data_IF_305651472095
#
_entry.id   IF_305651472095
#
_cell.length_a   1.000
_cell.length_b   1.000
_cell.length_c   1.000
_cell.angle_alpha   90.00
_cell.angle_beta   90.00
_cell.angle_gamma   90.00
#
_symmetry.space_group_name_H-M   'P 1'
#
loop_
_entity.id
_entity.type
_entity.pdbx_description
1 polymer ?
#
# COMPACT_ATOMS: atom_id res chain seq x y z
N UNK A 1 -16.67 -38.89 24.51
CA UNK A 1 -17.70 -37.48 23.43
C UNK A 1 -16.86 -36.41 23.46
N UNK A 2 -15.82 -36.15 23.89
CA UNK A 2 -14.77 -34.81 23.67
C UNK A 2 -13.42 -34.95 22.88
N UNK A 3 -13.69 -35.20 21.50
CA UNK A 3 -13.18 -34.63 20.60
C UNK A 3 -13.25 -34.30 19.32
N UNK A 4 -15.18 -34.36 18.98
CA UNK A 4 -15.54 -33.71 18.08
C UNK A 4 -16.05 -31.77 18.20
N UNK A 5 -15.71 -31.36 19.02
CA UNK A 5 -16.25 -30.08 19.39
C UNK A 5 -15.40 -28.77 19.43
N UNK A 6 -14.15 -29.16 19.04
CA UNK A 6 -12.94 -28.04 18.75
C UNK A 6 -12.63 -27.85 17.94
N UNK A 7 -13.30 -28.65 16.35
CA UNK A 7 -12.93 -28.21 15.09
C UNK A 7 -13.68 -26.67 14.63
N UNK A 8 -14.83 -26.09 15.38
CA UNK A 8 -15.73 -25.21 15.24
C UNK A 8 -15.57 -23.68 15.85
N UNK A 9 -14.83 -23.04 16.02
CA UNK A 9 -14.01 -21.74 16.07
C UNK A 9 -12.69 -21.13 15.56
N UNK A 10 -12.67 -21.78 13.93
CA UNK A 10 -11.44 -20.67 13.84
C UNK A 10 -12.07 -20.01 12.03
N UNK A 11 -12.41 -18.91 12.18
CA UNK A 11 -12.70 -18.02 10.93
C UNK A 11 -11.28 -17.32 10.84
N UNK A 12 -11.02 -18.67 10.02
CA UNK A 12 -9.35 -18.18 9.74
C UNK A 12 -9.17 -17.11 8.61
N UNK A 13 -8.87 -16.32 8.77
CA UNK A 13 -7.98 -15.04 8.04
C UNK A 13 -7.19 -16.22 6.93
N UNK A 14 -7.75 -15.80 5.85
CA UNK A 14 -7.46 -16.46 4.52
C UNK A 14 -5.80 -16.34 4.69
N UNK A 15 -5.44 -17.61 4.78
CA UNK A 15 -3.96 -17.72 5.11
C UNK A 15 -3.40 -17.71 3.54
N UNK A 16 -2.19 -16.33 3.77
CA UNK A 16 -1.70 -16.03 2.19
C UNK A 16 -0.54 -17.21 2.13
N UNK A 17 -1.02 -17.71 0.82
CA UNK A 17 -0.43 -18.76 -0.05
C UNK A 17 1.22 -18.52 -0.23
N UNK A 18 2.21 -18.33 0.87
CA UNK A 18 3.43 -18.52 0.47
C UNK A 18 4.24 -19.25 -0.65
N UNK A 19 3.39 -20.30 -1.31
CA UNK A 19 4.08 -20.80 -2.48
C UNK A 19 3.72 -19.78 -3.70
N UNK A 20 2.06 -19.62 -3.65
CA UNK A 20 2.10 -18.30 -4.69
C UNK A 20 2.84 -17.15 -4.95
N UNK A 21 2.93 -16.17 -3.70
CA UNK A 21 3.10 -15.38 -3.50
C UNK A 21 4.47 -14.98 -2.85
N UNK A 22 5.31 -16.00 -2.92
CA UNK A 22 6.42 -15.94 -2.20
C UNK A 22 7.30 -15.06 -2.55
N UNK A 23 7.38 -14.42 -3.89
CA UNK A 23 8.67 -13.40 -4.27
C UNK A 23 7.90 -12.18 -4.03
N UNK A 24 6.69 -11.60 -4.09
CA UNK A 24 5.41 -11.31 -3.93
C UNK A 24 5.83 -10.96 -2.16
N UNK A 25 5.60 -11.48 -1.19
CA UNK A 25 5.92 -11.08 0.38
C UNK A 25 7.13 -10.38 0.30
N UNK A 26 8.16 -10.58 -0.27
CA UNK A 26 9.86 -9.90 0.12
C UNK A 26 9.80 -8.19 -0.25
N UNK A 27 8.52 -8.02 -1.27
CA UNK A 27 8.32 -6.69 -1.12
C UNK A 27 7.43 -6.22 -0.70
N UNK A 28 6.39 -6.28 -0.61
CA UNK A 28 4.86 -5.96 0.68
C UNK A 28 5.31 -6.20 2.02
N UNK A 29 6.02 -7.17 2.37
CA UNK A 29 5.35 -7.64 3.99
C UNK A 29 4.29 -8.73 4.15
N UNK A 30 4.10 -9.43 4.77
CA UNK A 30 3.01 -10.03 5.77
C UNK A 30 1.74 -9.20 5.67
N UNK A 31 2.16 -8.48 6.33
CA UNK A 31 0.94 -7.70 6.44
C UNK A 31 0.10 -6.48 5.78
N UNK A 32 0.73 -6.01 4.84
CA UNK A 32 0.28 -5.36 3.60
C UNK A 32 -0.41 -6.40 2.39
N UNK A 33 0.74 -7.67 2.21
CA UNK A 33 -0.42 -8.60 1.70
C UNK A 33 -1.86 -8.97 2.72
N UNK A 34 -1.87 -9.06 4.04
CA UNK A 34 -3.22 -9.22 4.55
C UNK A 34 -4.00 -7.96 4.25
N UNK A 35 -3.65 -6.92 3.97
CA UNK A 35 -4.62 -5.97 3.65
C UNK A 35 -4.93 -5.75 2.42
N UNK A 36 -4.24 -6.22 1.45
CA UNK A 36 -4.84 -6.40 0.33
C UNK A 36 -5.13 -7.22 0.08
N UNK A 37 -5.71 -8.83 0.63
CA UNK A 37 -6.45 -9.66 1.06
C UNK A 37 -7.77 -9.76 1.14
N UNK A 38 -8.14 -8.08 2.08
CA UNK A 38 -8.90 -8.10 2.23
C UNK A 38 -9.87 -6.57 1.40
N UNK A 39 -9.27 -6.18 0.25
CA UNK A 39 -9.44 -5.29 -0.27
C UNK A 39 -10.88 -5.28 -1.49
N UNK A 40 -11.51 -4.81 -1.62
CA UNK A 40 -12.61 -4.68 -2.72
C UNK A 40 -13.00 -3.43 -3.61
N UNK A 41 -12.19 -3.95 -4.72
CA UNK A 41 -11.67 -2.69 -5.94
C UNK A 41 -13.33 -3.29 -7.13
N UNK A 42 -13.07 -1.40 -7.31
CA UNK A 42 -14.26 -1.30 -8.71
C UNK A 42 -12.77 -0.83 -9.56
N UNK A 43 -12.85 -1.43 -10.80
CA UNK A 43 -12.14 -0.71 -12.23
C UNK A 43 -13.11 -0.55 -12.93
N UNK A 44 -13.69 0.69 -13.23
CA UNK A 44 -14.30 1.72 -14.30
C UNK A 44 -13.52 2.01 -15.74
N UNK A 45 -13.80 1.41 -16.78
CA UNK A 45 -13.35 1.20 -17.63
C UNK A 45 -12.07 0.37 -18.31
N UNK A 46 -12.78 -0.76 -19.32
CA UNK A 46 -12.00 -1.74 -19.79
C UNK A 46 -11.20 -2.11 -21.17
N UNK A 47 -10.78 -0.63 -21.31
CA UNK A 47 -9.77 -0.60 -22.50
C UNK A 47 -8.58 -1.32 -22.01
N UNK A 48 -7.57 -1.10 -23.08
CA UNK A 48 -6.01 -1.61 -22.81
C UNK A 48 -5.24 -0.94 -21.12
N UNK A 49 -5.85 0.63 -20.68
CA UNK A 49 -5.59 0.93 -19.65
C UNK A 49 -6.28 -0.10 -18.37
N UNK A 50 -7.66 -0.31 -18.29
CA UNK A 50 -8.25 -0.55 -17.49
C UNK A 50 -7.67 -2.32 -17.51
N UNK A 51 -7.47 -2.82 -18.25
CA UNK A 51 -7.16 -4.78 -18.45
C UNK A 51 -5.88 -4.54 -17.56
N UNK A 52 -5.00 -3.73 -17.59
CA UNK A 52 -3.39 -3.84 -17.53
C UNK A 52 -3.68 -3.41 -16.18
N UNK A 53 -4.76 -2.74 -15.55
CA UNK A 53 -4.51 -2.39 -13.59
C UNK A 53 -5.25 -3.60 -13.62
N UNK A 54 -6.34 -4.18 -14.09
CA UNK A 54 -6.99 -5.20 -13.27
C UNK A 54 -6.35 -6.73 -13.10
N UNK A 55 -5.77 -7.13 -14.50
CA UNK A 55 -4.37 -7.74 -14.41
C UNK A 55 -3.54 -7.93 -12.92
N UNK A 56 -2.64 -6.85 -12.90
CA UNK A 56 -2.10 -6.77 -12.02
C UNK A 56 -2.81 -6.37 -10.53
N UNK A 57 -3.54 -5.59 -9.95
CA UNK A 57 -4.45 -6.19 -8.96
C UNK A 57 -5.17 -7.34 -8.90
N UNK A 58 -5.37 -7.95 -9.75
CA UNK A 58 -5.89 -9.43 -9.51
C UNK A 58 -4.46 -10.58 -8.92
N UNK A 59 -3.39 -10.27 -9.92
CA UNK A 59 -2.39 -11.02 -9.60
C UNK A 59 -1.72 -10.60 -8.14
N UNK A 60 -1.78 -9.56 -7.65
CA UNK A 60 -1.51 -8.86 -6.48
C UNK A 60 -2.06 -10.08 -5.50
N UNK A 61 -3.53 -10.14 -5.54
CA UNK A 61 -4.22 -10.95 -4.37
C UNK A 61 -5.28 -10.16 -4.05
N UNK A 62 -5.99 -8.92 -4.72
CA UNK A 62 -6.98 -8.40 -3.75
C UNK A 62 -8.15 -9.35 -3.73
N UNK A 63 -8.84 -9.29 -2.45
CA UNK A 63 -10.07 -9.91 -2.07
C UNK A 63 -10.94 -10.07 -3.53
N UNK A 64 -11.72 -9.26 -4.04
CA UNK A 64 -12.74 -9.02 -4.72
C UNK A 64 -12.44 -7.68 -6.02
N UNK A 65 -12.48 -8.42 -7.19
CA UNK A 65 -12.64 -7.04 -8.07
C UNK A 65 -13.61 -7.00 -9.15
N UNK A 66 -13.99 -6.09 -8.83
CA UNK A 66 -15.74 -5.85 -9.85
C UNK A 66 -15.03 -5.47 -11.51
N UNK A 67 -15.33 -5.89 -12.25
CA UNK A 67 -15.15 -5.21 -13.49
C UNK A 67 -16.11 -4.11 -14.04
N UNK A 68 -16.04 -2.74 -14.27
CA UNK A 68 -17.52 -2.43 -14.81
C UNK A 68 -16.70 -1.55 -16.33
N UNK A 69 -17.88 -1.53 -17.52
CA UNK A 69 -17.88 -1.46 -18.58
C UNK A 69 -19.21 -1.33 -19.02
N UNK A 70 -19.84 -0.36 -19.17
CA UNK A 70 -21.35 -0.34 -20.25
C UNK A 70 -20.59 -0.32 -21.72
N UNK A 71 -19.54 -0.44 -22.15
CA UNK A 71 -19.11 -0.38 -23.88
C UNK A 71 -19.46 -1.27 -24.20
N UNK A 72 -19.07 -1.78 -25.74
CA UNK A 72 -18.92 -2.95 -26.33
C UNK A 72 -17.29 -2.68 -27.17
N UNK A 73 -17.48 -3.87 -27.16
CA UNK A 73 -16.01 -4.15 -27.87
C UNK A 73 -15.70 -3.45 -29.12
N UNK A 74 -15.05 -2.37 -29.49
CA UNK A 74 -14.71 -1.67 -30.72
C UNK A 74 -13.43 -2.57 -31.49
N UNK A 75 -13.05 -1.98 -32.67
CA UNK A 75 -11.30 -2.80 -33.63
C UNK A 75 -10.61 -2.04 -32.49
N UNK A 76 -10.85 -0.88 -32.37
CA UNK A 76 -9.91 0.28 -32.05
C UNK A 76 -9.44 -0.34 -30.71
N UNK A 77 -10.14 -1.30 -29.66
CA UNK A 77 -10.07 -1.52 -28.33
C UNK A 77 -8.69 -2.75 -28.52
N UNK A 78 -9.02 -3.62 -29.20
CA UNK A 78 -7.73 -4.65 -29.62
C UNK A 78 -6.56 -4.19 -29.85
N UNK A 79 -5.97 -2.51 -29.95
CA UNK A 79 -4.94 -2.06 -29.93
C UNK A 79 -3.68 -2.29 -28.90
N UNK A 80 -4.73 -2.83 -27.87
CA UNK A 80 -4.09 -2.73 -26.43
C UNK A 80 -4.89 -3.42 -25.47
N UNK A 81 -6.01 -3.58 -25.44
CA UNK A 81 -6.86 -4.78 -24.44
C UNK A 81 -6.58 -6.49 -25.37
N UNK A 82 -5.52 -6.90 -24.79
CA UNK A 82 -4.97 -8.38 -25.15
C UNK A 82 -5.83 -9.47 -25.29
N UNK A 83 -6.91 -9.08 -23.99
CA UNK A 83 -7.99 -10.61 -23.83
C UNK A 83 -9.22 -10.30 -24.84
N UNK A 84 -9.16 -9.67 -25.70
CA UNK A 84 -9.87 -9.05 -26.94
C UNK A 84 -9.74 -9.51 -28.25
N UNK A 85 -10.53 -10.80 -29.37
CA UNK A 85 -10.38 -10.82 -30.07
C UNK A 85 -11.18 -10.54 -30.99
N UNK A 86 -11.37 -10.19 -32.76
CA UNK A 86 -11.95 -9.96 -33.56
C UNK A 86 -13.32 -10.43 -33.08
N UNK A 87 -13.57 -11.54 -33.25
CA UNK A 87 -14.72 -12.41 -32.53
C UNK A 87 -15.63 -11.76 -31.63
N UNK A 88 -15.07 -10.63 -30.47
CA UNK A 88 -15.41 -10.09 -29.63
C UNK A 88 -16.08 -8.89 -29.64
N UNK A 89 -16.19 -8.29 -30.73
CA UNK A 89 -16.91 -7.18 -31.54
C UNK A 89 -18.33 -7.46 -30.86
N UNK A 90 -18.69 -6.13 -30.71
CA UNK A 90 -20.01 -5.70 -30.39
C UNK A 90 -21.02 -6.42 -29.21
N UNK A 91 -19.68 -7.17 -28.21
CA UNK A 91 -20.12 -7.80 -26.82
C UNK A 91 -19.59 -6.95 -25.74
N UNK A 92 -19.69 -6.95 -24.78
CA UNK A 92 -19.82 -5.75 -23.91
C UNK A 92 -18.47 -6.30 -23.05
N UNK A 93 -17.54 -5.22 -23.15
CA UNK A 93 -16.06 -5.38 -23.03
C UNK A 93 -15.68 -5.72 -21.49
N UNK A 94 -16.59 -5.29 -20.11
CA UNK A 94 -16.51 -5.81 -18.76
C UNK A 94 -16.46 -7.88 -18.95
N UNK A 95 -17.71 -7.73 -19.53
CA UNK A 95 -18.24 -9.50 -19.58
C UNK A 95 -17.29 -10.07 -20.17
N UNK A 96 -16.95 -10.17 -21.41
CA UNK A 96 -15.86 -10.92 -22.37
C UNK A 96 -14.24 -10.88 -21.70
N UNK A 97 -13.74 -9.49 -20.81
CA UNK A 97 -12.64 -9.39 -20.34
C UNK A 97 -13.17 -10.31 -18.71
N UNK A 98 -13.61 -10.40 -18.14
CA UNK A 98 -14.07 -10.90 -16.70
C UNK A 98 -13.27 -12.57 -17.05
N UNK A 99 -13.80 -13.29 -18.33
CA UNK A 99 -13.17 -14.47 -18.46
C UNK A 99 -11.77 -14.88 -18.14
N UNK A 100 -11.08 -14.04 -18.90
CA UNK A 100 -9.44 -14.31 -18.91
C UNK A 100 -8.93 -13.43 -17.42
N UNK A 101 -9.88 -12.27 -17.18
CA UNK A 101 -9.26 -11.79 -15.53
C UNK A 101 -9.38 -13.28 -14.44
N UNK A 102 -10.20 -13.80 -14.48
CA UNK A 102 -10.60 -14.63 -13.88
C UNK A 102 -9.48 -15.65 -13.85
N UNK A 103 -9.45 -16.22 -14.79
CA UNK A 103 -7.83 -17.38 -14.82
C UNK A 103 -6.76 -17.19 -14.65
N UNK A 104 -6.36 -15.70 -14.08
CA UNK A 104 -5.35 -15.20 -13.68
C UNK A 104 -4.61 -15.71 -11.76
N UNK A 105 -5.98 -15.79 -11.15
CA UNK A 105 -5.87 -16.21 -9.76
C UNK A 105 -6.83 -16.91 -8.95
N UNK A 106 -7.02 -18.05 -8.61
CA UNK A 106 -8.06 -18.81 -8.11
C UNK A 106 -8.35 -17.78 -6.43
N UNK A 107 -7.27 -17.17 -6.12
CA UNK A 107 -7.78 -16.62 -4.64
C UNK A 107 -8.76 -15.26 -4.55
N UNK A 108 -9.03 -14.53 -6.01
CA UNK A 108 -9.61 -13.49 -6.21
C UNK A 108 -10.79 -13.36 -6.83
N UNK A 109 -11.81 -13.36 -6.32
CA UNK A 109 -13.40 -12.80 -6.43
C UNK A 109 -13.45 -12.03 -7.65
N UNK A 110 -13.50 -12.50 -9.17
CA UNK A 110 -13.57 -11.43 -10.15
C UNK A 110 -14.88 -11.64 -10.63
N UNK A 111 -15.39 -10.05 -10.83
CA UNK A 111 -17.08 -10.29 -11.55
C UNK A 111 -16.71 -9.11 -12.38
N UNK A 112 -18.19 -8.89 -13.07
CA UNK A 112 -17.90 -7.52 -13.89
C UNK A 112 -19.79 -7.26 -13.95
N UNK A 113 -19.80 -5.44 -13.97
CA UNK A 113 -21.37 -5.42 -13.84
C UNK A 113 -21.47 -4.41 -15.33
N UNK A 114 -22.48 -3.99 -15.52
CA UNK A 114 -23.14 -2.94 -16.41
C UNK A 114 -23.82 -2.06 -16.01
N UNK A 115 -24.16 -2.11 -13.92
CA UNK A 115 -24.61 -1.36 -13.74
C UNK A 115 -24.62 0.19 -13.24
N UNK A 116 -25.60 1.27 -13.22
CA UNK A 116 -25.49 2.21 -12.40
C UNK A 116 -24.77 2.44 -11.22
N UNK A 117 -23.18 2.94 -11.53
CA UNK A 117 -22.35 2.80 -10.30
C UNK A 117 -23.40 4.37 -9.43
N UNK A 118 -23.70 3.55 -7.94
CA UNK A 118 -24.44 4.56 -7.44
C UNK A 118 -24.24 4.27 -5.84
N UNK A 119 -24.11 4.83 -4.95
CA UNK A 119 -24.44 5.03 -3.28
C UNK A 119 -24.47 3.33 -3.08
N UNK A 120 -25.60 2.65 -3.54
CA UNK A 120 -26.18 1.18 -3.16
C UNK A 120 -25.19 0.41 -3.77
N UNK A 121 -25.07 0.32 -4.56
CA UNK A 121 -24.14 -0.44 -5.67
C UNK A 121 -22.67 -0.56 -4.84
N UNK A 122 -22.10 0.77 -4.42
CA UNK A 122 -20.60 0.48 -3.89
C UNK A 122 -20.73 0.06 -2.71
N UNK A 123 -22.24 0.35 -2.25
CA UNK A 123 -22.09 -0.13 -0.41
C UNK A 123 -22.48 -1.65 -0.15
N UNK A 124 -22.95 -1.95 -1.54
CA UNK A 124 -23.54 -3.69 -1.31
C UNK A 124 -22.80 -4.47 -1.53
N UNK A 125 -21.42 -3.83 -2.91
CA UNK A 125 -20.35 -5.01 -3.11
C UNK A 125 -19.34 -4.20 -2.24
N UNK A 126 -19.44 -3.61 -1.17
CA UNK A 126 -18.44 -2.91 0.04
C UNK A 126 -16.97 -2.75 -0.85
N UNK A 127 -17.26 -1.41 -1.85
CA UNK A 127 -15.66 -1.28 -2.27
C UNK A 127 -15.14 -0.28 -1.47
N UNK A 128 -14.08 -0.54 -1.65
CA UNK A 128 -13.45 0.35 -0.67
C UNK A 128 -11.92 1.16 -1.35
N UNK A 129 -11.93 0.71 -2.83
CA UNK A 129 -10.65 1.15 -3.63
C UNK A 129 -11.49 1.39 -5.19
N UNK A 130 -11.74 2.33 -5.78
CA UNK A 130 -11.96 3.10 -6.64
C UNK A 130 -11.48 3.25 -8.28
N UNK A 131 -10.90 2.41 -9.09
CA UNK A 131 -10.30 2.92 -10.24
C UNK A 131 -10.71 3.53 -11.19
N UNK A 132 -10.83 4.75 -11.87
CA UNK A 132 -11.35 5.41 -12.91
C UNK A 132 -10.44 5.46 -14.30
N UNK A 133 -11.45 4.73 -15.15
CA UNK A 133 -10.28 4.97 -16.27
C UNK A 133 -10.78 5.66 -17.57
N UNK A 134 -9.92 6.60 -17.95
CA UNK A 134 -10.48 7.43 -19.26
C UNK A 134 -11.90 7.46 -19.77
N UNK A 135 -12.36 8.14 -18.11
CA UNK A 135 -13.97 8.68 -18.16
C UNK A 135 -13.75 10.05 -18.31
N UNK A 136 -15.44 11.19 -18.59
CA UNK A 136 -15.03 12.61 -18.99
C UNK A 136 -14.88 13.08 -17.85
N UNK A 137 -14.54 14.47 -17.83
CA UNK A 137 -14.05 14.96 -16.38
C UNK A 137 -15.15 15.19 -15.95
N UNK A 138 -16.60 15.81 -16.03
CA UNK A 138 -17.58 15.56 -15.07
C UNK A 138 -17.86 14.87 -14.45
N UNK A 139 -17.66 13.18 -15.02
CA UNK A 139 -17.95 11.57 -13.97
C UNK A 139 -16.46 11.88 -13.21
N UNK A 140 -15.48 11.95 -13.73
CA UNK A 140 -14.53 12.26 -12.62
C UNK A 140 -14.33 13.06 -11.09
N UNK A 141 -15.11 14.17 -11.42
CA UNK A 141 -15.25 15.22 -10.58
C UNK A 141 -16.79 14.51 -9.80
N UNK A 142 -17.39 13.76 -10.29
CA UNK A 142 -18.72 13.74 -9.67
C UNK A 142 -18.55 12.37 -8.67
N UNK A 143 -17.82 11.27 -9.33
CA UNK A 143 -17.06 10.19 -8.30
C UNK A 143 -16.40 10.81 -7.50
N UNK A 144 -15.08 11.72 -7.73
CA UNK A 144 -14.51 12.27 -7.25
C UNK A 144 -14.75 12.40 -5.59
N UNK A 145 -15.76 13.52 -5.87
CA UNK A 145 -16.17 13.94 -4.81
C UNK A 145 -16.83 12.83 -3.48
N UNK A 146 -17.69 12.26 -4.52
CA UNK A 146 -18.10 11.09 -3.44
C UNK A 146 -16.97 10.31 -3.04
N UNK A 147 -16.07 9.60 -3.54
CA UNK A 147 -15.31 8.83 -2.85
C UNK A 147 -14.11 9.48 -1.99
N UNK A 148 -14.13 10.87 -1.74
CA UNK A 148 -13.58 11.80 -0.76
C UNK A 148 -14.34 11.66 0.42
N UNK A 149 -15.69 11.98 -0.09
CA UNK A 149 -16.77 12.35 1.10
C UNK A 149 -17.00 10.96 2.19
N UNK A 150 -17.00 9.33 1.08
CA UNK A 150 -17.57 8.66 1.50
C UNK A 150 -16.14 7.50 1.97
N UNK A 151 -14.84 7.89 2.33
CA UNK A 151 -13.68 7.30 2.33
C UNK A 151 -13.13 6.37 1.45
N UNK A 152 -14.35 6.06 0.70
CA UNK A 152 -13.60 5.08 -0.92
C UNK A 152 -12.12 5.87 -1.61
N UNK A 153 -11.19 4.87 -1.43
CA UNK A 153 -9.47 5.26 -2.18
C UNK A 153 -10.03 5.43 -3.61
N UNK A 154 -9.81 6.76 -4.08
CA UNK A 154 -9.58 7.02 -5.70
C UNK A 154 -8.87 6.95 -6.27
N UNK A 155 -8.47 6.06 -7.66
CA UNK A 155 -7.26 6.70 -8.32
C UNK A 155 -8.15 6.45 -9.59
N UNK A 156 -7.39 7.75 -10.46
CA UNK A 156 -7.81 8.43 -11.79
C UNK A 156 -6.76 7.81 -12.60
N UNK A 157 -7.25 6.81 -13.73
CA UNK A 157 -5.83 7.20 -14.31
C UNK A 157 -6.25 7.38 -16.37
N UNK A 158 -6.03 8.37 -16.93
CA UNK A 158 -6.22 8.33 -18.29
C UNK A 158 -4.76 8.37 -19.10
N UNK A 159 -5.35 7.90 -20.82
CA UNK A 159 -3.77 7.78 -21.27
C UNK A 159 -4.68 8.47 -22.85
N UNK A 160 -4.01 9.30 -23.53
CA UNK A 160 -3.93 9.79 -24.38
C UNK A 160 -3.06 9.74 -25.16
N UNK A 161 -2.89 8.46 -26.47
CA UNK A 161 -1.34 7.95 -27.60
C UNK A 161 -0.38 7.99 -26.48
N UNK A 162 0.47 9.42 -26.51
CA UNK A 162 2.00 8.97 -25.90
C UNK A 162 1.85 9.92 -24.08
N UNK A 163 0.75 10.36 -24.06
CA UNK A 163 0.38 10.80 -22.62
C UNK A 163 -0.74 10.09 -22.05
N UNK A 164 -0.20 10.49 -20.59
CA UNK A 164 -0.25 9.83 -19.11
C UNK A 164 -0.86 10.38 -18.47
N UNK A 165 -2.16 10.27 -17.55
CA UNK A 165 -2.22 10.78 -16.62
C UNK A 165 -2.43 10.04 -15.27
N UNK A 166 -1.94 10.27 -13.87
CA UNK A 166 -2.47 9.47 -12.91
C UNK A 166 -2.65 10.60 -11.47
N UNK A 167 -3.94 10.47 -10.98
CA UNK A 167 -4.51 11.40 -9.76
C UNK A 167 -4.95 9.94 -8.95
N UNK A 168 -4.34 10.57 -7.32
CA UNK A 168 -4.84 9.25 -6.70
C UNK A 168 -5.28 10.35 -4.83
N UNK A 169 -6.69 9.55 -4.67
CA UNK A 169 -6.97 10.55 -3.68
C UNK A 169 -7.58 9.44 -2.40
N UNK A 170 -6.78 9.39 -1.34
CA UNK A 170 -7.30 8.55 -0.47
C UNK A 170 -7.93 9.27 1.04
N UNK A 171 -8.27 10.08 0.90
CA UNK A 171 -9.19 10.94 1.76
C UNK A 171 -8.29 11.84 2.90
N UNK A 172 -8.67 12.51 3.79
CA UNK A 172 -8.19 13.66 4.56
C UNK A 172 -7.43 12.87 5.69
N UNK A 173 -7.18 11.18 5.90
CA UNK A 173 -6.65 10.91 6.51
C UNK A 173 -6.08 9.75 5.96
N UNK A 174 -4.79 9.06 5.38
CA UNK A 174 -4.28 7.91 5.03
C UNK A 174 -3.04 7.83 5.93
N UNK A 175 -3.21 6.49 6.60
CA UNK A 175 -1.88 6.12 7.51
C UNK A 175 -1.16 5.43 6.68
N UNK A 176 0.44 6.05 6.16
CA UNK A 176 1.43 5.01 6.08
C UNK A 176 2.26 4.42 6.96
N UNK A 177 2.08 2.84 6.61
CA UNK A 177 2.95 2.33 8.35
C UNK A 177 4.36 2.40 7.60
N UNK A 178 4.75 2.26 6.02
CA UNK A 178 6.52 2.27 5.91
C UNK A 178 6.07 3.18 4.46
N UNK A 179 7.12 4.23 4.64
CA UNK A 179 7.39 5.34 3.54
C UNK A 179 7.92 4.89 2.10
N UNK A 180 9.15 4.03 3.00
CA UNK A 180 10.05 3.80 1.42
C UNK A 180 10.02 2.31 1.40
N UNK A 181 9.66 1.69 2.25
CA UNK A 181 9.52 -0.33 1.59
C UNK A 181 11.20 -0.41 2.23
N UNK A 182 11.99 0.11 2.21
CA UNK A 182 13.58 -0.19 2.88
C UNK A 182 13.59 -0.92 4.31
N UNK A 183 14.53 -2.02 4.98
CA UNK A 183 14.88 -2.41 5.71
C UNK A 183 14.91 -1.38 6.48
N UNK A 184 14.94 -1.84 8.05
CA UNK A 184 14.80 -0.80 8.85
C UNK A 184 16.84 -0.91 9.17
N UNK A 185 17.12 0.49 9.17
CA UNK A 185 18.72 0.43 9.25
C UNK A 185 19.10 0.13 10.84
N UNK A 186 20.17 -1.02 11.24
CA UNK A 186 20.51 -1.22 12.28
C UNK A 186 22.19 -1.17 12.02
N UNK A 187 22.91 -0.66 13.15
CA UNK A 187 24.12 0.05 13.45
C UNK A 187 24.67 -0.42 14.71
N UNK A 188 26.19 -0.63 14.63
CA UNK A 188 26.54 -0.80 15.99
C UNK A 188 27.36 0.34 16.87
N UNK A 189 26.91 0.69 17.84
CA UNK A 189 27.15 2.04 18.69
C UNK A 189 28.61 1.32 19.54
N UNK A 190 29.30 2.71 19.28
CA UNK A 190 30.70 2.65 19.78
C UNK A 190 30.75 3.43 21.19
N UNK A 191 30.07 4.44 21.29
CA UNK A 191 29.89 5.58 22.31
C UNK A 191 28.19 5.87 22.55
N UNK A 192 28.22 6.31 23.49
CA UNK A 192 26.66 7.47 24.01
C UNK A 192 27.89 8.26 24.85
N UNK A 193 27.34 9.58 24.51
CA UNK A 193 27.67 10.61 25.38
C UNK A 193 26.72 11.04 26.82
N UNK A 194 27.83 10.84 27.79
CA UNK A 194 26.39 11.77 28.83
C UNK A 194 26.28 13.53 28.83
N UNK A 195 25.24 13.98 28.20
CA UNK A 195 25.27 15.39 27.89
C UNK A 195 23.86 15.67 27.71
N UNK A 196 23.48 17.17 27.85
CA UNK A 196 22.46 17.76 27.84
C UNK A 196 21.71 17.62 25.88
N UNK A 197 23.08 17.07 25.68
CA UNK A 197 22.55 16.40 24.32
C UNK A 197 23.21 15.35 23.87
N UNK A 198 22.78 13.95 24.53
CA UNK A 198 23.42 12.62 24.03
C UNK A 198 24.29 12.28 22.41
N UNK A 199 25.39 12.44 22.19
CA UNK A 199 25.51 12.28 21.21
C UNK A 199 25.85 10.90 21.32
N UNK A 200 25.11 9.78 19.93
CA UNK A 200 25.46 8.58 19.77
C UNK A 200 26.86 8.07 18.50
N UNK A 201 28.00 7.58 18.94
CA UNK A 201 29.31 7.29 17.59
C UNK A 201 28.66 5.73 17.12
N UNK A 202 28.83 6.03 15.44
CA UNK A 202 29.00 4.22 15.24
C UNK A 202 30.29 3.80 15.64
N UNK A 203 30.21 2.77 15.80
CA UNK A 203 31.07 1.75 15.55
C UNK A 203 32.21 1.55 14.13
N UNK A 204 31.31 1.99 12.83
CA UNK A 204 31.91 0.91 11.60
C UNK A 204 32.25 2.75 10.69
N UNK A 205 33.44 2.22 9.68
CA UNK A 205 33.97 3.09 8.92
C UNK A 205 32.50 3.77 8.07
N UNK A 206 31.53 3.01 8.24
CA UNK A 206 30.84 3.17 6.38
C UNK A 206 29.70 3.99 7.17
N UNK A 207 28.92 4.99 6.69
CA UNK A 207 27.63 5.56 7.03
C UNK A 207 26.83 5.12 7.68
N UNK A 208 26.27 5.71 8.85
CA UNK A 208 25.02 5.02 9.37
C UNK A 208 23.92 4.41 8.33
N UNK A 209 23.72 5.89 7.64
CA UNK A 209 22.31 6.14 6.40
C UNK A 209 21.17 6.49 7.18
N UNK A 210 21.24 6.55 8.51
CA UNK A 210 19.86 7.10 9.05
C UNK A 210 19.74 8.76 8.60
N UNK A 211 18.21 9.16 8.34
CA UNK A 211 17.68 10.62 8.13
C UNK A 211 17.58 11.22 9.01
N UNK A 212 17.22 12.77 9.32
CA UNK A 212 16.88 13.23 10.35
C UNK A 212 15.54 13.46 10.49
N UNK A 213 15.03 13.32 12.05
CA UNK A 213 14.04 13.34 12.27
C UNK A 213 13.67 11.92 11.97
N UNK A 214 13.70 10.80 11.73
CA UNK A 214 13.68 9.80 12.15
C UNK A 214 13.87 9.60 14.09
N UNK A 215 13.51 7.83 13.63
CA UNK A 215 13.37 7.16 15.12
C UNK A 215 13.81 5.96 15.13
N UNK A 216 14.59 5.78 16.17
CA UNK A 216 15.61 4.63 17.14
C UNK A 216 15.27 4.15 17.69
N UNK A 217 15.64 2.93 18.43
CA UNK A 217 15.54 2.32 19.89
C UNK A 217 17.01 1.21 19.92
N UNK A 218 17.36 1.08 21.11
CA UNK A 218 18.88 0.73 21.57
C UNK A 218 18.49 -0.57 21.81
N UNK A 219 18.99 -1.71 21.34
CA UNK A 219 19.36 -2.96 22.26
C UNK A 219 20.63 -3.47 22.47
N UNK A 220 20.68 -3.54 24.06
CA UNK A 220 22.07 -4.44 24.69
C UNK A 220 23.16 -3.50 25.19
N UNK A 221 22.72 -2.03 25.22
CA UNK A 221 23.69 -1.33 25.57
C UNK A 221 24.01 -1.72 27.18
N UNK A 222 25.56 -1.60 27.45
CA UNK A 222 25.88 -1.72 29.00
C UNK A 222 26.16 -0.22 29.42
N UNK A 223 25.79 0.08 31.18
CA UNK A 223 26.42 0.63 31.55
C UNK A 223 25.30 1.71 31.60
N UNK A 224 24.67 2.31 30.62
CA UNK A 224 23.73 3.28 30.12
C UNK A 224 22.51 2.48 29.71
N UNK A 225 21.52 1.57 30.92
CA UNK A 225 21.18 0.59 30.34
C UNK A 225 19.41 1.54 30.11
N UNK A 226 19.37 2.40 30.58
CA UNK A 226 18.08 3.45 30.27
C UNK A 226 18.05 3.38 29.00
N UNK A 227 18.89 3.88 27.84
CA UNK A 227 18.38 3.86 26.66
C UNK A 227 17.58 2.57 26.14
N UNK A 228 18.06 1.74 26.62
CA UNK A 228 17.88 -0.05 25.73
C UNK A 228 16.02 0.08 25.72
N UNK A 229 15.89 -0.07 24.67
CA UNK A 229 14.01 -0.60 24.35
C UNK A 229 13.12 0.43 24.57
N UNK A 230 14.18 1.91 24.21
CA UNK A 230 13.59 3.35 24.38
C UNK A 230 13.59 3.68 23.18
N UNK A 231 12.34 4.54 22.78
CA UNK A 231 12.18 5.36 21.02
C UNK A 231 13.14 6.58 21.14
N UNK A 232 13.67 7.34 20.36
CA UNK A 232 14.15 8.36 20.55
C UNK A 232 14.12 8.83 18.82
N UNK A 233 13.62 10.41 19.28
CA UNK A 233 13.26 10.94 17.77
C UNK A 233 15.42 11.36 17.78
N UNK A 234 15.39 11.52 16.44
CA UNK A 234 17.48 11.35 15.85
C UNK A 234 17.22 13.00 15.45
N UNK A 235 18.50 13.75 15.16
CA UNK A 235 18.59 14.50 14.48
C UNK A 235 20.87 14.16 13.81
N UNK A 236 20.99 14.39 12.66
CA UNK A 236 22.41 13.72 12.10
C UNK A 236 23.33 14.77 11.95
N UNK A 237 23.74 15.07 12.83
CA UNK A 237 24.88 16.01 12.93
C UNK A 237 25.98 15.66 11.81
N UNK A 238 26.25 14.20 11.81
CA UNK A 238 27.47 14.08 10.86
C UNK A 238 26.84 12.45 10.58
N UNK A 239 27.27 12.14 8.72
CA UNK A 239 27.54 10.89 8.65
C UNK A 239 27.88 9.60 10.11
N UNK A 240 28.68 9.80 10.69
CA UNK A 240 28.89 8.74 11.64
C UNK A 240 28.13 9.21 12.86
N UNK A 241 27.34 10.45 13.06
CA UNK A 241 27.18 10.48 14.59
C UNK A 241 25.54 10.73 14.31
N UNK A 242 24.50 10.48 15.52
CA UNK A 242 23.28 10.91 15.72
C UNK A 242 22.99 11.47 17.24
N UNK A 243 22.29 12.64 17.36
CA UNK A 243 21.72 13.01 18.87
C UNK A 243 20.36 12.29 19.16
N UNK A 244 20.30 11.78 20.43
CA UNK A 244 18.97 11.44 20.98
C UNK A 244 18.50 12.32 22.12
N UNK A 245 18.90 13.66 22.65
CA UNK A 245 17.48 14.14 23.11
C UNK A 245 19.13 14.16 24.61
N UNK A 246 18.27 14.56 25.91
CA UNK A 246 19.15 14.55 26.86
C UNK A 246 19.54 13.48 27.78
N UNK A 247 20.51 12.85 28.02
CA UNK A 247 21.54 11.73 28.61
C UNK A 247 21.80 12.25 29.70
N UNK A 248 22.23 12.95 30.51
CA UNK A 248 22.72 13.39 31.73
C UNK A 248 22.26 12.82 32.98
N UNK A 249 21.51 12.13 32.81
CA UNK A 249 20.88 11.43 33.84
C UNK A 249 20.79 9.99 33.66
N UNK A 250 21.41 9.70 32.65
CA UNK A 250 21.93 8.39 32.34
C UNK A 250 22.92 7.85 32.93
N UNK A 251 23.38 6.62 32.81
CA UNK A 251 24.34 5.82 33.72
C UNK A 251 25.64 5.91 32.51
N UNK A 252 26.89 5.78 32.92
CA UNK A 252 28.05 6.03 31.91
C UNK A 252 27.62 5.15 31.11
N UNK A 253 27.94 4.98 29.61
CA UNK A 253 28.40 4.05 28.69
C UNK A 253 29.58 2.93 29.08
N UNK A 254 29.65 1.60 28.85
CA UNK A 254 30.37 0.87 29.11
C UNK A 254 31.05 0.35 27.78
N UNK A 255 29.96 -0.57 26.94
CA UNK A 255 30.34 -0.63 25.94
C UNK A 255 29.06 -1.51 25.30
N UNK A 256 29.02 -1.88 24.08
CA UNK A 256 28.32 -2.64 23.37
C UNK A 256 27.01 -1.91 22.92
N UNK A 257 25.98 -2.55 22.15
CA UNK A 257 24.43 -2.52 21.97
C UNK A 257 24.54 -1.75 20.25
N UNK A 258 23.17 -1.91 20.07
CA UNK A 258 22.93 -1.71 18.41
C UNK A 258 21.61 -0.51 18.51
N UNK A 259 21.94 0.54 17.57
CA UNK A 259 21.24 1.15 17.31
C UNK A 259 20.12 0.87 15.55
N UNK A 260 18.75 0.47 15.96
CA UNK A 260 18.03 0.37 14.94
C UNK A 260 16.61 1.38 14.73
N UNK A 261 16.22 1.85 13.62
CA UNK A 261 15.55 2.93 12.99
C UNK A 261 14.50 1.68 13.17
N UNK A 262 13.24 2.65 13.74
CA UNK A 262 11.67 2.13 13.62
C UNK A 262 11.11 2.92 12.62
N UNK A 263 10.16 2.74 11.96
CA UNK A 263 9.41 2.94 11.12
C UNK A 263 7.53 3.43 12.07
N UNK A 264 8.12 5.01 11.71
CA UNK A 264 6.95 5.32 12.28
C UNK A 264 5.67 5.47 11.01
N UNK A 265 4.13 5.58 11.30
CA UNK A 265 3.37 5.54 10.57
C UNK A 265 2.88 7.06 10.00
N UNK A 266 2.88 7.46 9.62
CA UNK A 266 2.36 9.31 8.91
C UNK A 266 0.88 9.41 8.39
N UNK A 267 0.34 10.14 9.25
CA UNK A 267 -0.78 10.26 8.39
C UNK A 267 -0.78 11.30 7.64
N UNK A 268 -1.07 11.07 6.19
CA UNK A 268 -0.98 11.84 4.86
C UNK A 268 -2.46 12.45 4.53
N UNK A 269 -2.48 13.41 4.19
CA UNK A 269 -3.73 14.16 3.30
C UNK A 269 -3.80 14.02 1.89
N UNK A 270 -4.80 13.62 1.63
CA UNK A 270 -5.49 14.04 0.09
C UNK A 270 -6.40 15.11 -0.03
N UNK A 271 -6.28 15.79 -1.20
CA UNK A 271 -7.04 17.02 -1.51
C UNK A 271 -8.17 16.19 -2.11
N UNK A 272 -9.41 16.55 -2.68
CA UNK A 272 -10.25 15.52 -3.82
C UNK A 272 -10.20 16.31 -4.96
N UNK A 273 -10.39 15.33 -5.70
CA UNK A 273 -10.32 15.71 -7.33
C UNK A 273 -10.23 16.93 -7.38
N UNK A 274 -11.56 17.72 -7.16
CA UNK A 274 -11.96 18.70 -8.06
C UNK A 274 -11.00 19.99 -7.38
N UNK A 275 -10.56 19.65 -5.59
CA UNK A 275 -9.82 20.77 -5.22
C UNK A 275 -8.61 20.95 -5.77
N UNK A 276 -7.96 19.44 -6.27
CA UNK A 276 -6.44 19.02 -7.19
C UNK A 276 -6.56 20.09 -8.04
N UNK A 277 -7.88 19.69 -8.79
CA UNK A 277 -7.85 20.88 -10.20
C UNK A 277 -7.48 21.78 -10.43
N UNK A 278 -7.52 22.84 -8.84
CA UNK A 278 -7.21 24.59 -9.19
C UNK A 278 -6.08 25.18 -9.24
#
# INVERSE_FOLDING_TARGET
MSSTLQRQTSLLTPEIDEGLYSRQIYVMGKEAMNRLAHAHVLISGMRGLGVEIAKNIILGGARTVIIHDCDKVQYEDLSSQYYFSESDIGQNRAKVAVEKLSELNSYVHVTHSSDIINETFLAANKINVYVLTDAKLDHQILVGNYCHDHGIKLIIANTKGLFGQIFCDFGEKFEVLDTNGENPLTQVVAEISRDDIGVVFMSTDARHGFEDGSYVTFHGVKGMTEVNEQEFKISVPSPFTITIGDTSKFGSYEGGGTVTEIKKPEDIKFKSFANALI
#
